data_IF_718039140419
#
_entry.id   IF_718039140419
#
_cell.length_a   1.000
_cell.length_b   1.000
_cell.length_c   1.000
_cell.angle_alpha   90.00
_cell.angle_beta   90.00
_cell.angle_gamma   90.00
#
_symmetry.space_group_name_H-M   'P 1'
#
loop_
_entity.id
_entity.type
_entity.pdbx_description
1 polymer ?
#
# COMPACT_ATOMS: atom_id res chain seq x y z
N UNK A 1 -23.99 5.91 13.21
CA UNK A 1 -22.83 6.26 12.22
C UNK A 1 -23.22 5.75 10.84
N UNK A 2 -22.93 6.26 9.78
CA UNK A 2 -23.40 6.34 8.65
C UNK A 2 -21.91 5.20 7.91
N UNK A 3 -20.76 5.19 8.68
CA UNK A 3 -19.84 4.61 8.12
C UNK A 3 -18.77 4.01 9.35
N UNK A 4 -18.24 2.77 9.21
CA UNK A 4 -17.93 1.93 9.70
C UNK A 4 -16.41 1.42 9.43
N UNK A 5 -15.07 2.17 9.94
CA UNK A 5 -14.12 1.24 9.16
C UNK A 5 -13.40 0.03 10.29
N UNK A 6 -13.30 -1.51 10.53
CA UNK A 6 -12.99 -2.22 11.19
C UNK A 6 -11.80 -2.66 10.79
N UNK A 7 -10.34 -2.23 11.69
CA UNK A 7 -9.28 -2.71 11.74
C UNK A 7 -9.00 -3.99 12.10
N UNK A 8 -8.70 -5.16 11.53
CA UNK A 8 -9.12 -6.63 11.48
C UNK A 8 -7.90 -6.93 12.18
N UNK A 9 -7.32 -6.43 13.01
CA UNK A 9 -6.17 -7.15 13.62
C UNK A 9 -5.83 -7.04 15.10
N UNK A 10 -5.45 -7.58 15.91
CA UNK A 10 -5.27 -7.91 17.55
C UNK A 10 -5.02 -6.80 17.69
N UNK A 11 -5.33 -6.12 18.84
CA UNK A 11 -4.07 -5.19 19.76
C UNK A 11 -3.29 -5.47 20.37
N UNK A 12 -1.95 -5.85 20.95
CA UNK A 12 -1.48 -6.49 21.77
C UNK A 12 -1.07 -4.97 22.83
N UNK A 13 -0.63 -5.36 23.81
CA UNK A 13 -0.43 -4.09 24.90
C UNK A 13 0.48 -3.73 24.44
N UNK A 14 1.58 -4.16 24.14
CA UNK A 14 3.14 -3.12 23.61
C UNK A 14 3.29 -3.15 22.60
N UNK A 15 2.09 -3.64 21.48
CA UNK A 15 2.69 -3.50 19.86
C UNK A 15 1.03 -3.42 19.07
N UNK A 16 1.16 -2.39 18.51
CA UNK A 16 0.30 -1.54 17.68
C UNK A 16 -0.67 -2.32 16.78
N UNK A 17 -0.41 -3.28 16.48
CA UNK A 17 0.06 -4.69 15.28
C UNK A 17 0.80 -5.73 15.37
N UNK A 18 -0.48 -7.02 16.25
CA UNK A 18 -0.12 -8.41 16.21
C UNK A 18 -0.61 -9.02 15.21
N UNK A 19 -0.02 -10.06 14.36
CA UNK A 19 -0.71 -11.11 13.48
C UNK A 19 -1.45 -10.93 12.17
N UNK A 20 -1.68 -11.80 11.91
CA UNK A 20 -2.37 -11.46 10.38
C UNK A 20 -3.74 -10.76 10.53
N UNK A 21 -4.62 -10.11 9.73
CA UNK A 21 -5.93 -9.95 9.60
C UNK A 21 -6.66 -10.39 10.02
N UNK A 22 -7.77 -10.65 10.73
CA UNK A 22 -8.72 -11.20 11.41
C UNK A 22 -10.12 -10.80 10.48
N UNK A 23 -10.27 -11.13 9.17
CA UNK A 23 -11.18 -10.28 8.13
C UNK A 23 -12.62 -10.80 8.45
N UNK A 24 -12.53 -12.50 9.20
CA UNK A 24 -13.81 -12.73 9.76
C UNK A 24 -14.59 -12.19 10.34
N UNK A 25 -13.94 -11.09 11.47
CA UNK A 25 -14.59 -10.14 12.11
C UNK A 25 -15.32 -9.17 11.42
N UNK A 26 -14.72 -8.83 10.25
CA UNK A 26 -14.91 -7.96 9.19
C UNK A 26 -16.62 -8.41 8.83
N UNK A 27 -16.53 -9.70 8.11
CA UNK A 27 -17.77 -10.46 7.39
C UNK A 27 -18.55 -10.49 8.66
N UNK A 28 -18.22 -10.45 9.75
CA UNK A 28 -20.02 -11.16 11.05
C UNK A 28 -19.94 -9.55 11.00
N UNK A 29 -19.42 -8.46 11.17
CA UNK A 29 -20.18 -6.89 11.15
C UNK A 29 -21.08 -6.66 10.28
N UNK A 30 -20.57 -7.26 9.12
CA UNK A 30 -21.37 -7.01 7.89
C UNK A 30 -22.74 -7.25 7.67
N UNK A 31 -22.27 -8.67 8.50
CA UNK A 31 -23.72 -9.83 8.44
C UNK A 31 -24.92 -9.08 9.74
N UNK A 32 -24.28 -8.53 10.57
CA UNK A 32 -24.98 -8.05 11.94
C UNK A 32 -26.07 -7.14 11.61
N UNK A 33 -25.07 -6.43 11.08
CA UNK A 33 -25.74 -4.76 10.00
C UNK A 33 -26.95 -5.43 9.38
N UNK A 34 -26.77 -5.79 8.24
CA UNK A 34 -27.84 -6.39 7.54
C UNK A 34 -29.02 -7.33 8.31
N UNK A 35 -28.40 -8.15 9.30
CA UNK A 35 -29.61 -9.04 9.63
C UNK A 35 -30.78 -8.08 10.67
N UNK A 36 -29.83 -6.52 10.64
CA UNK A 36 -30.30 -5.85 12.07
C UNK A 36 -31.07 -4.98 10.82
N UNK A 37 -31.12 -4.87 9.77
CA UNK A 37 -31.53 -4.16 8.45
C UNK A 37 -30.68 -2.51 8.66
N UNK A 38 -30.04 -2.13 9.34
CA UNK A 38 -28.92 -1.56 9.03
C UNK A 38 -27.43 -1.01 8.30
N UNK A 39 -27.41 -1.86 7.53
CA UNK A 39 -26.49 -2.05 6.31
C UNK A 39 -27.15 -1.28 4.99
N UNK A 40 -26.13 -0.31 4.78
CA UNK A 40 -26.14 0.30 3.22
C UNK A 40 -27.02 0.16 2.05
N UNK A 41 -27.00 -0.95 1.91
CA UNK A 41 -27.73 -1.73 0.99
C UNK A 41 -29.29 -2.27 1.47
N UNK A 42 -29.83 -2.05 2.28
CA UNK A 42 -31.13 -2.11 2.61
C UNK A 42 -31.98 -0.76 2.66
N UNK A 43 -32.76 -0.91 2.50
CA UNK A 43 -34.27 0.26 2.43
C UNK A 43 -33.80 1.06 3.19
N UNK A 44 -33.92 0.91 4.42
CA UNK A 44 -33.49 1.92 5.47
C UNK A 44 -32.23 2.11 6.39
N UNK A 45 -31.66 1.30 5.60
CA UNK A 45 -30.15 0.82 6.42
C UNK A 45 -29.03 2.35 5.95
N UNK A 46 -28.40 2.81 6.68
CA UNK A 46 -27.40 3.67 6.47
C UNK A 46 -26.00 3.68 6.58
N UNK A 47 -25.44 2.43 7.35
CA UNK A 47 -24.37 1.96 7.85
C UNK A 47 -23.33 1.28 6.67
N UNK A 48 -22.47 1.75 6.10
CA UNK A 48 -21.38 1.52 5.10
C UNK A 48 -19.98 0.81 5.96
N UNK A 49 -19.35 -0.54 5.58
CA UNK A 49 -18.85 -0.90 5.88
C UNK A 49 -17.52 -0.74 5.57
N UNK A 50 -16.20 -0.37 5.86
CA UNK A 50 -14.91 -0.37 5.37
C UNK A 50 -13.96 -1.50 6.00
N UNK A 51 -13.26 -2.42 4.96
CA UNK A 51 -12.46 -3.75 5.26
C UNK A 51 -10.56 -3.02 5.60
N UNK A 52 -10.62 -3.08 6.86
CA UNK A 52 -8.96 -2.68 6.92
C UNK A 52 -8.16 -3.32 7.40
N UNK A 53 -7.20 -3.99 6.33
CA UNK A 53 -5.94 -4.81 6.52
C UNK A 53 -6.12 -6.21 5.65
N UNK A 54 -4.97 -6.73 5.60
CA UNK A 54 -4.82 -7.56 5.04
C UNK A 54 -4.54 -7.19 3.43
N UNK A 55 -4.54 -6.56 2.42
CA UNK A 55 -4.39 -5.66 1.52
C UNK A 55 -2.75 -5.06 1.18
N UNK A 56 -2.38 -5.69 0.55
CA UNK A 56 -0.69 -5.63 -0.02
C UNK A 56 -0.40 -5.26 -1.29
N UNK A 57 -1.23 -5.98 -2.38
CA UNK A 57 -1.63 -5.81 -3.95
C UNK A 57 -3.04 -5.14 -4.01
N UNK A 58 -2.78 -4.74 -5.62
CA UNK A 58 -4.09 -4.77 -5.92
C UNK A 58 -4.93 -6.00 -6.06
N UNK A 59 -4.37 -6.98 -6.07
CA UNK A 59 -4.88 -8.36 -6.25
C UNK A 59 -5.72 -8.72 -5.47
N UNK A 60 -5.01 -8.16 -3.90
CA UNK A 60 -6.03 -8.66 -2.66
C UNK A 60 -7.07 -8.03 -2.13
N UNK A 61 -7.54 -6.75 -3.07
CA UNK A 61 -8.61 -5.30 -3.11
C UNK A 61 -10.38 -6.98 -3.38
N UNK A 62 -10.27 -7.37 -4.32
CA UNK A 62 -11.54 -8.46 -4.80
C UNK A 62 -11.30 -9.46 -3.74
N UNK A 63 -10.43 -10.01 -3.72
CA UNK A 63 -10.60 -11.19 -3.11
C UNK A 63 -10.81 -10.85 -1.44
N UNK A 64 -10.22 -9.77 -0.67
CA UNK A 64 -10.89 -8.74 0.65
C UNK A 64 -12.74 -8.49 0.53
N UNK A 65 -12.60 -7.90 -0.74
CA UNK A 65 -14.16 -7.78 -0.55
C UNK A 65 -15.57 -8.54 -0.84
N UNK A 66 -14.73 -9.39 -1.50
CA UNK A 66 -15.44 -11.03 -1.75
C UNK A 66 -15.80 -11.73 -0.56
N UNK A 67 -14.77 -12.01 0.01
CA UNK A 67 -14.36 -12.49 1.79
C UNK A 67 -15.69 -12.02 2.16
N UNK A 68 -15.41 -10.44 3.02
CA UNK A 68 -15.86 -9.42 4.04
C UNK A 68 -16.93 -9.24 3.68
N UNK A 69 -17.40 -9.20 2.63
CA UNK A 69 -18.93 -8.38 1.93
C UNK A 69 -18.77 -6.98 1.99
N UNK A 70 -17.84 -6.01 2.58
CA UNK A 70 -17.83 -5.03 2.59
C UNK A 70 -18.06 -4.12 1.57
N UNK A 71 -18.31 -2.71 2.36
CA UNK A 71 -18.78 -1.50 1.02
C UNK A 71 -17.17 -1.30 0.36
N UNK A 72 -16.19 -1.19 1.12
CA UNK A 72 -14.67 -0.76 0.25
C UNK A 72 -13.50 -1.05 1.34
N UNK A 73 -12.55 -0.80 1.21
CA UNK A 73 -11.22 -0.90 1.59
C UNK A 73 -10.69 0.07 1.88
N UNK A 74 -9.64 0.00 3.28
CA UNK A 74 -8.70 1.25 3.68
C UNK A 74 -7.48 0.35 4.13
N UNK A 75 -6.88 0.94 3.12
CA UNK A 75 -5.54 0.61 3.26
C UNK A 75 -4.17 1.95 3.45
N UNK A 76 -3.44 1.53 4.40
CA UNK A 76 -2.35 2.64 4.82
C UNK A 76 -0.84 2.37 5.03
N UNK A 77 -0.61 1.48 5.73
CA UNK A 77 0.95 0.96 5.49
C UNK A 77 1.31 0.66 4.11
N UNK A 78 0.63 -0.42 3.32
CA UNK A 78 1.07 -0.86 2.28
C UNK A 78 1.19 0.72 0.89
N UNK A 79 0.62 1.12 1.14
CA UNK A 79 0.70 2.86 0.39
C UNK A 79 1.88 3.48 0.73
N UNK A 80 2.83 3.45 1.82
CA UNK A 80 4.10 3.84 1.77
C UNK A 80 5.57 3.10 1.11
N UNK A 81 4.92 1.82 0.75
CA UNK A 81 5.41 1.29 -0.14
C UNK A 81 5.42 1.10 -1.46
N UNK A 82 4.09 1.40 -2.12
CA UNK A 82 3.54 1.10 -3.22
C UNK A 82 2.57 2.15 -3.61
N UNK A 83 2.73 3.44 -3.26
CA UNK A 83 2.23 4.85 -3.38
C UNK A 83 0.97 4.72 -4.71
N UNK A 84 1.00 3.90 -5.91
CA UNK A 84 0.09 3.69 -7.12
C UNK A 84 -0.28 1.77 -6.99
N UNK A 85 -0.39 1.60 -5.55
CA UNK A 85 -1.19 0.51 -5.36
C UNK A 85 -2.63 0.71 -6.14
N UNK A 86 -3.21 1.02 -5.79
CA UNK A 86 -4.72 1.37 -6.69
C UNK A 86 -4.96 2.19 -7.70
N UNK A 87 -3.83 2.39 -8.84
CA UNK A 87 -3.48 2.29 -10.19
C UNK A 87 -2.20 2.09 -10.71
N UNK A 88 -2.34 0.45 -10.59
CA UNK A 88 -0.97 -0.47 -10.84
C UNK A 88 -0.63 0.20 -12.04
N UNK A 89 -0.69 0.50 -13.37
CA UNK A 89 -0.67 0.77 -14.60
C UNK A 89 -0.11 2.46 -14.54
N UNK A 90 0.31 3.19 -13.74
CA UNK A 90 0.19 4.37 -14.02
C UNK A 90 2.26 4.67 -13.29
N UNK A 91 2.70 3.86 -14.27
CA UNK A 91 4.05 3.82 -14.25
C UNK A 91 5.03 4.37 -12.93
N UNK A 92 6.35 4.56 -12.84
CA UNK A 92 6.96 4.29 -11.86
C UNK A 92 6.73 5.44 -10.24
N UNK A 93 5.97 5.40 -9.54
CA UNK A 93 5.65 5.70 -8.61
C UNK A 93 6.14 7.25 -7.70
N UNK A 94 7.85 6.45 -7.77
CA UNK A 94 8.82 7.03 -7.09
C UNK A 94 8.90 8.47 -8.22
N UNK A 95 9.16 8.12 -9.36
CA UNK A 95 9.31 9.55 -9.90
C UNK A 95 8.20 10.65 -10.08
N UNK A 96 6.98 9.98 -10.44
CA UNK A 96 5.91 11.06 -9.83
C UNK A 96 5.92 11.72 -8.60
N UNK A 97 5.75 11.02 -7.24
CA UNK A 97 6.20 11.74 -6.21
C UNK A 97 7.32 12.16 -6.47
N UNK A 98 8.55 12.31 -7.00
CA UNK A 98 9.64 13.29 -6.70
C UNK A 98 9.26 14.59 -7.60
N UNK A 99 8.08 14.58 -8.64
CA UNK A 99 7.83 15.31 -9.41
C UNK A 99 6.88 16.35 -8.81
N UNK A 100 5.77 15.73 -8.30
CA UNK A 100 4.77 16.49 -6.95
C UNK A 100 5.91 17.23 -6.00
N UNK A 101 6.62 16.36 -5.46
CA UNK A 101 7.82 17.26 -4.35
C UNK A 101 7.87 18.77 -4.95
N UNK A 102 8.74 18.72 -6.34
CA UNK A 102 9.33 19.47 -7.24
C UNK A 102 8.24 20.54 -7.33
N UNK A 103 7.14 20.18 -7.43
CA UNK A 103 6.18 21.33 -8.21
C UNK A 103 5.47 22.03 -6.85
N UNK A 104 5.52 21.58 -5.64
CA UNK A 104 5.29 21.66 -4.67
C UNK A 104 5.99 22.11 -3.39
N UNK A 105 6.90 22.55 -3.69
CA UNK A 105 8.14 23.02 -2.78
C UNK A 105 7.66 23.04 -1.71
N UNK A 106 6.79 23.97 -1.02
CA UNK A 106 6.51 24.34 0.04
C UNK A 106 5.43 23.52 0.96
N UNK A 107 4.85 22.63 0.61
CA UNK A 107 3.89 21.46 1.28
C UNK A 107 4.48 20.46 2.06
N UNK A 108 5.74 19.79 1.63
CA UNK A 108 6.84 19.10 2.75
C UNK A 108 7.96 19.23 2.83
N UNK A 109 8.66 19.19 4.10
CA UNK A 109 10.07 18.91 4.02
C UNK A 109 10.74 17.70 3.73
N UNK A 110 11.52 18.33 3.29
CA UNK A 110 13.10 17.22 2.68
C UNK A 110 13.51 16.34 3.65
N UNK A 111 13.18 16.12 4.82
CA UNK A 111 13.23 14.92 5.67
C UNK A 111 12.02 14.24 5.60
N UNK A 112 11.04 14.53 5.25
CA UNK A 112 9.72 13.42 5.15
C UNK A 112 9.64 13.83 3.26
N UNK A 113 10.17 14.07 2.71
CA UNK A 113 10.46 13.43 1.38
C UNK A 113 11.08 12.12 1.46
N UNK A 114 12.61 12.60 2.48
CA UNK A 114 13.63 10.63 2.42
C UNK A 114 12.77 10.28 2.61
N UNK A 115 12.13 10.50 4.13
CA UNK A 115 11.45 9.22 5.37
C UNK A 115 10.61 8.63 4.07
N UNK A 116 9.59 9.38 2.95
CA UNK A 116 8.19 8.65 1.90
C UNK A 116 9.92 7.38 0.97
N UNK A 117 10.51 8.10 0.42
CA UNK A 117 11.42 7.63 -0.45
C UNK A 117 11.84 6.48 0.28
N UNK A 118 12.36 6.17 1.45
CA UNK A 118 13.13 5.29 2.30
C UNK A 118 12.23 4.17 2.13
N UNK A 119 10.71 4.55 2.89
CA UNK A 119 9.60 3.40 2.58
C UNK A 119 9.48 2.97 1.20
N UNK A 120 9.41 3.74 -0.07
CA UNK A 120 9.22 2.54 -1.14
C UNK A 120 10.33 2.15 -2.08
N UNK A 121 11.73 2.34 -1.08
CA UNK A 121 12.88 1.33 -0.99
C UNK A 121 12.92 0.44 -0.61
N UNK A 122 11.79 -0.03 -0.01
CA UNK A 122 12.06 -1.15 1.61
C UNK A 122 11.66 -2.33 0.79
N UNK A 123 10.63 -2.44 0.39
CA UNK A 123 10.57 -3.59 -0.91
C UNK A 123 11.28 -4.31 -1.92
N UNK A 124 12.38 -3.60 -1.94
CA UNK A 124 13.25 -3.88 -2.69
C UNK A 124 14.18 -5.25 -2.47
N UNK A 125 14.95 -6.20 -3.01
CA UNK A 125 15.95 -6.96 -2.62
C UNK A 125 17.07 -6.25 -2.09
N UNK A 126 17.63 -6.50 -0.98
CA UNK A 126 18.96 -6.09 -0.71
C UNK A 126 20.12 -6.08 -1.60
N UNK A 127 20.74 -5.76 -1.89
CA UNK A 127 21.81 -5.54 -2.53
C UNK A 127 23.23 -4.55 -2.54
N UNK A 128 24.24 -4.68 -2.54
CA UNK A 128 24.83 -3.67 -2.56
C UNK A 128 24.90 -2.04 -3.17
N UNK A 129 24.01 -2.16 -4.73
CA UNK A 129 23.83 -0.77 -5.38
C UNK A 129 22.37 -0.53 -4.63
N UNK A 130 21.09 -1.04 -4.07
CA UNK A 130 20.08 -1.03 -3.33
C UNK A 130 20.42 0.52 -2.23
N UNK A 131 21.41 -0.31 -1.55
CA UNK A 131 21.84 0.77 -0.36
C UNK A 131 22.64 1.60 -0.85
N UNK A 132 23.82 1.64 -2.26
CA UNK A 132 24.16 3.06 -2.43
C UNK A 132 23.01 4.12 -2.48
N UNK A 133 22.01 3.63 -3.88
CA UNK A 133 21.15 4.11 -4.33
C UNK A 133 20.37 4.97 -2.60
N UNK A 134 19.78 4.16 -1.61
CA UNK A 134 19.48 4.45 -0.58
C UNK A 134 20.17 5.95 0.33
N UNK A 135 21.30 5.64 0.57
CA UNK A 135 22.16 6.51 0.65
C UNK A 135 22.22 7.73 0.04
N UNK A 136 22.59 7.71 -1.50
CA UNK A 136 22.65 8.67 -2.22
C UNK A 136 21.31 9.53 -2.15
N UNK A 137 20.42 9.03 -1.48
CA UNK A 137 19.20 10.06 -1.63
C UNK A 137 18.91 10.46 -0.26
N UNK A 138 19.42 9.74 0.70
CA UNK A 138 19.45 10.38 2.49
C UNK A 138 20.10 11.43 2.32
N UNK A 139 21.55 11.51 1.24
CA UNK A 139 22.02 12.33 1.61
C UNK A 139 22.18 13.77 0.48
N UNK A 140 20.69 13.50 -0.40
CA UNK A 140 20.74 14.59 -1.49
C UNK A 140 20.22 15.81 -0.76
N UNK A 141 20.81 17.15 -1.13
CA UNK A 141 20.35 17.99 -0.38
C UNK A 141 19.22 18.83 -0.32
N UNK A 142 18.17 18.07 -1.78
CA UNK A 142 17.06 18.28 -2.30
C UNK A 142 16.22 17.74 -3.20
N UNK A 143 15.19 17.91 -3.75
CA UNK A 143 14.81 17.29 -4.34
C UNK A 143 15.05 16.76 -6.03
N UNK A 144 15.33 18.28 -6.05
CA UNK A 144 16.25 18.10 -7.65
C UNK A 144 17.23 17.15 -7.92
N UNK A 145 18.09 16.99 -6.96
CA UNK A 145 19.19 16.42 -6.65
C UNK A 145 18.65 14.81 -6.78
N UNK A 146 17.38 14.80 -5.76
CA UNK A 146 16.82 13.29 -5.91
C UNK A 146 16.55 12.76 -7.27
N UNK A 147 15.97 13.85 -7.90
CA UNK A 147 15.25 13.79 -9.25
C UNK A 147 16.26 12.87 -10.16
N UNK A 148 17.57 14.19 -9.94
CA UNK A 148 18.72 13.55 -11.06
C UNK A 148 19.45 12.19 -10.53
N UNK A 149 19.38 11.31 -8.98
CA UNK A 149 19.67 10.24 -8.49
C UNK A 149 18.84 9.45 -9.42
N UNK A 150 17.59 9.47 -9.42
CA UNK A 150 16.87 8.81 -10.03
C UNK A 150 16.97 8.31 -11.19
N UNK A 151 17.07 9.49 -12.00
CA UNK A 151 17.01 9.33 -13.61
C UNK A 151 18.42 8.64 -13.95
N UNK A 152 19.72 8.78 -13.03
CA UNK A 152 21.39 7.76 -13.13
C UNK A 152 20.94 6.92 -12.87
N UNK A 153 19.63 5.95 -12.05
CA UNK A 153 19.82 4.93 -11.41
C UNK A 153 19.43 3.65 -12.60
N UNK A 154 20.35 2.59 -12.50
CA UNK A 154 19.82 1.98 -13.08
C UNK A 154 18.10 1.08 -12.70
N UNK A 155 17.20 0.63 -13.78
CA UNK A 155 15.95 0.37 -14.00
C UNK A 155 15.99 -1.12 -13.10
N UNK A 156 17.11 -1.83 -13.03
CA UNK A 156 16.92 -3.09 -12.08
C UNK A 156 16.94 -2.60 -10.02
N UNK A 157 17.46 -1.60 -10.38
CA UNK A 157 17.94 -0.73 -8.31
C UNK A 157 16.45 0.06 -8.05
N UNK A 158 15.70 0.26 -8.97
CA UNK A 158 14.30 0.68 -8.76
C UNK A 158 13.30 -0.01 -8.32
N UNK A 159 12.69 1.10 -7.76
CA UNK A 159 11.11 0.44 -7.17
C UNK A 159 10.50 -0.89 -7.99
N UNK A 160 10.47 -1.91 -7.99
CA UNK A 160 9.70 -3.02 -9.00
C UNK A 160 8.04 -2.22 -8.72
N UNK A 161 7.14 -2.11 -9.99
CA UNK A 161 6.04 -2.40 -9.70
C UNK A 161 5.19 -3.43 -9.13
N UNK A 162 3.91 -3.40 -8.07
CA UNK A 162 3.35 -4.31 -7.70
C UNK A 162 2.81 -5.38 -8.77
N UNK A 163 3.14 -5.10 -10.22
CA UNK A 163 2.36 -6.50 -10.74
C UNK A 163 3.47 -7.34 -11.16
N UNK A 164 4.93 -6.69 -10.84
CA UNK A 164 5.68 -7.47 -11.41
C UNK A 164 6.58 -8.81 -10.60
N UNK A 165 5.92 -8.54 -9.37
CA UNK A 165 6.38 -9.56 -7.97
C UNK A 165 5.30 -11.35 -8.23
N UNK A 166 4.31 -11.12 -9.08
CA UNK A 166 3.51 -12.05 -9.52
C UNK A 166 3.60 -12.75 -10.62
N UNK A 167 4.27 -11.99 -11.35
CA UNK A 167 4.89 -13.14 -12.69
C UNK A 167 5.89 -14.16 -12.68
N UNK A 168 6.61 -13.44 -11.59
CA UNK A 168 8.18 -14.42 -11.47
C UNK A 168 7.83 -15.33 -10.51
N UNK A 169 6.32 -15.23 -9.60
CA UNK A 169 5.47 -16.63 -9.07
C UNK A 169 5.32 -17.60 -9.96
N UNK A 170 4.71 -16.73 -11.34
CA UNK A 170 3.84 -18.03 -12.20
C UNK A 170 4.62 -19.24 -12.69
N UNK A 171 5.43 -17.87 -13.23
CA UNK A 171 6.89 -18.62 -13.85
C UNK A 171 7.53 -19.99 -13.10
N UNK A 172 7.54 -19.74 -11.83
CA UNK A 172 8.32 -20.66 -10.91
C UNK A 172 7.23 -22.21 -10.85
N UNK A 173 6.40 -22.01 -10.54
CA UNK A 173 5.28 -23.23 -10.75
C UNK A 173 4.63 -23.63 -11.94
N UNK A 174 5.54 -23.14 -12.98
CA UNK A 174 4.74 -24.13 -14.57
C UNK A 174 5.78 -24.74 -14.89
N UNK A 175 6.97 -25.06 -14.47
CA UNK A 175 8.20 -26.17 -14.70
C UNK A 175 7.90 -27.82 -13.71
N UNK A 176 7.32 -28.19 -13.98
CA UNK A 176 6.97 -29.97 -13.32
C UNK A 176 5.64 -30.55 -14.25
N UNK A 177 5.95 -31.04 -15.16
CA UNK A 177 5.37 -32.36 -16.00
C UNK A 177 6.27 -33.16 -16.60
#
# INVERSE_FOLDING_TARGET
SSLITLHARHVAPNRRRAGAAKLEHVRALVKALHDQGLHASQPSGRTRVLSNGHVRTWHDVPANLAYTQADGIMVGEPLLVHPNLFAPHRGPAMSTYLDMCARYPHDTSLPRIQQHVRYMLRGQTPSRETRALHDAFMAAPDVRAMQSIMSAAPSASLPREAHDVHRDAEESTGCSR
#
